data_IF_476305016195
#
_entry.id   IF_476305016195
#
_cell.length_a   1.000
_cell.length_b   1.000
_cell.length_c   1.000
_cell.angle_alpha   90.00
_cell.angle_beta   90.00
_cell.angle_gamma   90.00
#
_symmetry.space_group_name_H-M   'P 1'
#
loop_
_entity.id
_entity.type
_entity.pdbx_description
1 polymer ?
#
# COMPACT_ATOMS: atom_id res chain seq x y z
N UNK A 1 -16.96 1.60 16.94
CA UNK A 1 -16.63 0.76 15.74
C UNK A 1 -15.15 0.31 15.62
N UNK A 2 -14.38 -0.48 15.47
CA UNK A 2 -12.87 -0.24 15.27
C UNK A 2 -13.10 -0.91 14.10
N UNK A 3 -11.76 -0.55 12.89
CA UNK A 3 -11.26 -1.71 11.46
C UNK A 3 -9.83 -1.55 12.04
N UNK A 4 -9.55 -2.80 11.05
CA UNK A 4 -8.28 -3.31 10.77
C UNK A 4 -8.25 -3.43 9.30
N UNK A 5 -6.88 -2.22 8.81
CA UNK A 5 -6.55 -1.81 7.40
C UNK A 5 -5.47 -2.18 7.28
N UNK A 6 -5.18 -2.94 5.65
CA UNK A 6 -3.44 -3.06 5.93
C UNK A 6 -3.37 -2.46 4.30
N UNK A 7 -2.74 -1.41 4.34
CA UNK A 7 -1.94 -0.34 3.28
C UNK A 7 -0.95 -1.27 2.58
N UNK A 8 -1.65 -1.76 1.13
CA UNK A 8 -0.11 -2.06 0.35
C UNK A 8 0.61 -0.64 0.25
N UNK A 9 1.72 -1.17 0.04
CA UNK A 9 3.20 0.33 -0.32
C UNK A 9 3.83 -0.32 -0.62
N UNK A 10 4.75 -0.05 -1.64
CA UNK A 10 5.89 0.01 -2.89
C UNK A 10 6.60 0.95 -2.37
N UNK A 11 8.20 0.47 -2.37
CA UNK A 11 9.38 1.58 -2.24
C UNK A 11 9.70 1.92 -4.22
N UNK A 12 9.82 2.68 -4.13
CA UNK A 12 9.90 3.30 -5.97
C UNK A 12 11.21 4.02 -6.20
N UNK A 13 12.09 3.87 -7.23
CA UNK A 13 12.83 4.89 -7.33
C UNK A 13 12.29 6.24 -7.45
N UNK A 14 13.01 7.10 -7.14
CA UNK A 14 12.34 8.50 -7.43
C UNK A 14 12.71 8.99 -8.97
N UNK A 15 11.58 9.06 -9.87
CA UNK A 15 11.45 9.23 -11.42
C UNK A 15 11.83 11.00 -11.45
N UNK A 16 11.61 12.05 -10.06
CA UNK A 16 11.50 13.20 -10.73
C UNK A 16 12.96 13.26 -10.43
N UNK A 17 14.01 13.66 -9.68
CA UNK A 17 15.35 13.47 -9.75
C UNK A 17 16.34 12.70 -10.41
N UNK A 18 15.85 12.61 -11.46
CA UNK A 18 17.22 11.99 -12.41
C UNK A 18 18.44 12.47 -12.40
N UNK A 19 19.17 12.30 -11.87
CA UNK A 19 20.72 12.32 -11.91
C UNK A 19 21.81 11.51 -13.39
N UNK A 20 22.82 11.85 -13.52
CA UNK A 20 23.79 11.47 -14.72
C UNK A 20 23.70 10.34 -14.78
N UNK A 21 23.60 8.99 -13.69
CA UNK A 21 24.15 7.88 -13.48
C UNK A 21 22.61 7.44 -13.35
N UNK A 22 21.30 7.65 -13.65
CA UNK A 22 20.01 7.44 -13.56
C UNK A 22 20.20 5.70 -14.63
N UNK A 23 20.47 5.76 -15.99
CA UNK A 23 20.41 5.48 -16.43
C UNK A 23 21.91 4.44 -17.05
N UNK A 24 21.92 3.18 -16.73
CA UNK A 24 22.97 2.60 -17.30
C UNK A 24 23.49 2.63 -18.89
N UNK A 25 24.89 1.72 -19.15
CA UNK A 25 24.48 1.96 -20.45
C UNK A 25 24.21 1.08 -21.40
N UNK A 26 23.19 0.09 -21.14
CA UNK A 26 22.17 -0.54 -21.59
C UNK A 26 20.83 0.27 -22.05
N UNK A 27 20.70 1.30 -21.63
CA UNK A 27 19.72 1.76 -21.59
C UNK A 27 18.25 1.60 -20.59
N UNK A 28 18.74 0.91 -19.17
CA UNK A 28 18.09 0.22 -18.57
C UNK A 28 17.97 1.46 -17.47
N UNK A 29 17.05 1.40 -16.88
CA UNK A 29 17.14 2.57 -15.39
C UNK A 29 17.83 1.61 -14.11
N UNK A 30 19.10 2.61 -13.39
CA UNK A 30 19.95 2.17 -12.64
C UNK A 30 18.96 2.44 -11.39
N UNK A 31 18.12 1.16 -11.08
CA UNK A 31 17.52 1.91 -10.17
C UNK A 31 18.46 2.01 -8.42
N UNK A 32 19.91 1.34 -8.55
CA UNK A 32 20.64 1.42 -6.97
C UNK A 32 21.11 3.06 -7.22
N UNK A 33 21.19 3.80 -8.42
CA UNK A 33 21.92 5.19 -8.44
C UNK A 33 20.27 6.04 -8.04
N UNK A 34 19.61 5.50 -8.12
CA UNK A 34 18.39 6.70 -7.54
C UNK A 34 17.98 6.92 -6.20
N UNK A 35 17.78 7.49 -5.42
CA UNK A 35 16.45 7.97 -4.40
C UNK A 35 15.58 7.40 -4.19
N UNK A 36 16.01 6.33 -3.35
CA UNK A 36 14.66 5.07 -3.23
C UNK A 36 13.41 6.13 -2.73
N UNK A 37 12.01 6.39 -2.87
CA UNK A 37 10.66 7.01 -1.82
C UNK A 37 9.55 5.95 -1.72
N UNK A 38 8.47 6.49 -1.10
CA UNK A 38 7.29 6.10 -1.20
C UNK A 38 6.51 6.42 -2.05
N UNK A 39 5.78 5.22 -2.81
CA UNK A 39 5.10 5.59 -4.23
C UNK A 39 4.05 6.54 -3.94
N UNK A 40 3.78 7.74 -4.82
CA UNK A 40 2.90 8.47 -4.44
C UNK A 40 1.24 8.25 -3.93
N UNK A 41 1.05 7.35 -4.73
CA UNK A 41 -0.16 6.84 -4.68
C UNK A 41 -0.45 6.21 -3.68
N UNK A 42 0.71 5.26 -3.38
CA UNK A 42 0.14 4.59 -2.12
C UNK A 42 0.17 5.52 -0.44
N UNK A 43 0.38 6.78 -1.16
CA UNK A 43 0.87 7.53 0.18
C UNK A 43 -0.86 8.30 0.08
N UNK A 44 -1.14 8.39 -0.64
CA UNK A 44 -2.96 9.19 -1.22
C UNK A 44 -3.46 7.61 -0.36
N UNK A 45 -3.74 6.35 -0.93
CA UNK A 45 -3.96 5.04 0.50
C UNK A 45 -4.07 5.52 0.99
N UNK A 46 -2.49 5.23 2.05
CA UNK A 46 -2.21 5.71 3.24
C UNK A 46 -3.19 6.47 4.48
N UNK A 47 -2.82 7.98 3.61
CA UNK A 47 -3.87 8.90 3.86
C UNK A 47 -5.60 8.62 4.35
N UNK A 48 -6.35 7.82 2.97
CA UNK A 48 -7.50 7.53 3.40
C UNK A 48 -7.55 6.32 4.55
N UNK A 49 -6.73 5.69 4.69
CA UNK A 49 -6.44 4.83 5.85
C UNK A 49 -6.14 5.63 7.19
N UNK A 50 -5.60 6.46 7.09
CA UNK A 50 -5.62 7.13 8.47
C UNK A 50 -6.98 7.99 8.79
N UNK A 51 -7.71 8.52 7.97
CA UNK A 51 -8.57 9.63 7.93
C UNK A 51 -9.50 8.55 8.71
N UNK A 52 -9.86 6.91 7.81
CA UNK A 52 -10.86 6.35 9.17
C UNK A 52 -10.23 6.10 10.21
N UNK A 53 -8.69 6.11 10.71
CA UNK A 53 -8.49 5.85 11.88
C UNK A 53 -8.98 6.89 12.94
N UNK A 54 -8.75 8.08 12.35
CA UNK A 54 -8.94 9.23 13.30
C UNK A 54 -10.63 9.39 13.46
N UNK A 55 -11.51 8.69 12.59
CA UNK A 55 -12.54 8.85 12.57
C UNK A 55 -13.49 8.01 13.43
N UNK A 56 -12.89 6.27 13.49
CA UNK A 56 -13.26 5.41 14.12
C UNK A 56 -12.17 4.95 14.89
N UNK A 57 -12.52 5.25 16.02
CA UNK A 57 -11.54 4.84 17.51
C UNK A 57 -11.15 3.42 17.54
N UNK A 58 -9.91 3.12 17.92
CA UNK A 58 -9.52 1.69 17.63
C UNK A 58 -9.27 1.28 17.03
N UNK A 59 -9.70 2.05 15.24
CA UNK A 59 -8.84 1.38 14.36
C UNK A 59 -7.54 1.05 14.71
N UNK A 60 -6.61 0.08 13.70
CA UNK A 60 -5.24 -0.10 13.18
C UNK A 60 -5.13 0.06 11.62
N UNK A 61 -4.06 0.52 11.44
CA UNK A 61 -3.35 1.11 10.24
C UNK A 61 -2.05 0.10 10.03
N UNK A 62 -2.24 -0.96 9.22
CA UNK A 62 -0.83 -1.76 9.05
C UNK A 62 -0.08 -1.82 7.68
N UNK A 63 1.13 -1.79 7.26
CA UNK A 63 1.76 -1.60 6.00
C UNK A 63 2.26 -2.86 5.81
N UNK A 64 1.55 -3.13 4.18
CA UNK A 64 2.58 -4.22 3.43
C UNK A 64 3.13 -4.02 2.58
N UNK A 65 4.64 -4.15 2.52
CA UNK A 65 5.61 -3.63 1.34
C UNK A 65 5.92 -4.93 1.29
N UNK A 66 6.37 -5.47 -0.20
CA UNK A 66 7.33 -6.69 -0.68
C UNK A 66 8.08 -5.99 -1.57
N UNK A 67 9.69 -6.43 -0.70
CA UNK A 67 11.40 -5.71 -1.15
C UNK A 67 12.13 -6.32 -1.35
N UNK A 68 13.19 -5.60 -1.41
CA UNK A 68 14.40 -5.91 -0.53
C UNK A 68 14.43 -5.22 1.19
N UNK A 69 15.13 -5.57 1.89
CA UNK A 69 15.32 -5.24 3.13
C UNK A 69 15.73 -3.37 3.23
N UNK A 70 15.59 -2.53 2.58
CA UNK A 70 15.91 -1.33 2.53
C UNK A 70 14.59 -1.07 2.67
N UNK A 71 13.73 -1.56 1.81
CA UNK A 71 11.76 -1.34 1.98
C UNK A 71 11.34 -0.66 3.13
N UNK A 72 12.02 -1.41 4.23
CA UNK A 72 11.39 -1.42 5.46
C UNK A 72 11.25 0.22 6.37
N UNK A 73 11.96 1.13 4.86
CA UNK A 73 11.85 2.33 5.14
C UNK A 73 10.61 2.85 4.86
N UNK A 74 10.00 2.67 3.98
CA UNK A 74 8.13 2.34 3.92
C UNK A 74 7.24 2.38 5.12
N UNK A 75 7.59 1.42 5.63
CA UNK A 75 7.63 1.36 6.52
C UNK A 75 7.45 2.15 7.94
N UNK A 76 8.33 2.88 7.90
CA UNK A 76 8.90 3.87 9.04
C UNK A 76 8.04 4.86 8.51
N UNK A 77 8.12 5.06 6.87
CA UNK A 77 7.37 6.82 6.69
C UNK A 77 5.89 6.51 6.88
N UNK A 78 5.52 5.17 6.78
CA UNK A 78 4.16 5.26 7.52
C UNK A 78 4.02 5.15 9.13
N UNK A 79 4.89 4.54 9.82
CA UNK A 79 5.12 5.05 11.16
C UNK A 79 4.92 6.45 11.56
N UNK A 80 5.69 7.16 10.59
CA UNK A 80 6.36 8.79 10.89
C UNK A 80 4.50 9.18 10.88
N UNK A 81 3.49 9.19 10.08
CA UNK A 81 2.49 9.24 9.51
C UNK A 81 1.72 9.39 10.38
N UNK A 82 1.51 8.34 11.43
CA UNK A 82 0.49 7.39 12.22
C UNK A 82 -0.11 5.88 12.12
N UNK A 83 0.58 5.43 10.81
CA UNK A 83 0.35 3.90 10.95
C UNK A 83 0.76 3.20 12.19
N UNK A 84 0.21 2.00 12.91
CA UNK A 84 0.11 1.65 14.02
C UNK A 84 1.68 0.44 13.69
N UNK A 85 2.12 -0.38 12.51
CA UNK A 85 2.72 -0.95 12.47
C UNK A 85 3.11 -1.56 10.81
N UNK A 86 3.96 -2.49 10.60
CA UNK A 86 3.82 -2.86 9.31
C UNK A 86 4.59 -4.53 8.88
N UNK A 87 4.88 -5.06 7.76
CA UNK A 87 5.28 -6.37 7.45
C UNK A 87 6.15 -6.21 6.29
N UNK A 88 7.05 -6.57 6.51
CA UNK A 88 8.10 -6.50 4.94
C UNK A 88 8.33 -8.12 4.93
N UNK A 89 7.59 -8.14 3.31
CA UNK A 89 7.89 -9.36 3.16
C UNK A 89 8.92 -9.40 1.93
N UNK A 90 9.89 -10.07 2.23
CA UNK A 90 11.71 -9.82 1.73
C UNK A 90 12.15 -11.24 2.02
N UNK A 91 12.62 -11.44 0.55
CA UNK A 91 13.40 -12.93 -0.28
C UNK A 91 13.87 -12.60 -1.29
N UNK A 92 14.91 -13.56 -1.42
CA UNK A 92 15.82 -13.33 -2.95
C UNK A 92 14.80 -13.52 -4.35
N UNK A 93 14.05 -14.92 -3.93
CA UNK A 93 13.39 -15.69 -4.74
C UNK A 93 12.04 -14.24 -5.15
N UNK A 94 11.83 -13.05 -5.16
CA UNK A 94 11.38 -12.15 -5.17
C UNK A 94 11.66 -11.31 -6.71
N UNK A 95 13.02 -11.24 -6.45
CA UNK A 95 13.55 -10.15 -7.57
C UNK A 95 13.12 -10.75 -8.66
N UNK A 96 13.24 -9.96 -9.28
CA UNK A 96 12.21 -10.12 -11.20
C UNK A 96 10.75 -10.38 -11.06
N UNK A 97 10.04 -10.41 -9.88
CA UNK A 97 8.90 -11.12 -9.71
C UNK A 97 7.82 -10.42 -10.82
N UNK A 98 7.10 -10.64 -11.42
CA UNK A 98 5.81 -9.81 -12.26
C UNK A 98 4.82 -9.49 -11.71
N UNK A 99 3.63 -8.69 -11.92
CA UNK A 99 2.63 -8.33 -11.42
C UNK A 99 1.91 -9.44 -10.76
N UNK A 100 1.92 -10.87 -11.22
CA UNK A 100 1.15 -11.96 -10.85
C UNK A 100 1.72 -12.52 -9.86
N UNK A 101 3.09 -12.79 -9.69
CA UNK A 101 3.95 -13.97 -9.37
C UNK A 101 3.74 -12.65 -7.69
N UNK A 102 3.84 -11.09 -7.58
CA UNK A 102 3.92 -10.47 -6.52
C UNK A 102 2.37 -10.07 -6.15
N UNK A 103 1.51 -10.23 -6.52
CA UNK A 103 0.05 -9.79 -6.16
C UNK A 103 -0.20 -11.93 -5.09
N UNK A 104 0.34 -12.81 -6.39
CA UNK A 104 0.16 -14.13 -5.09
C UNK A 104 1.11 -13.99 -3.79
N UNK A 105 2.13 -13.26 -3.78
CA UNK A 105 2.97 -13.28 -2.84
C UNK A 105 2.35 -12.34 -1.81
N UNK A 106 1.85 -10.88 -2.14
CA UNK A 106 1.04 -10.71 -1.08
C UNK A 106 -0.39 -10.99 -0.79
N UNK A 107 -0.96 -11.41 -1.60
CA UNK A 107 -2.57 -12.15 -0.62
C UNK A 107 -2.24 -13.43 -0.22
N UNK A 108 -0.77 -13.98 -0.54
CA UNK A 108 -0.44 -15.49 0.62
C UNK A 108 -0.13 -14.42 2.03
N UNK A 109 0.61 -13.31 1.88
CA UNK A 109 0.89 -12.64 3.38
C UNK A 109 -0.77 -11.88 3.71
N UNK A 110 -1.05 -11.63 3.30
CA UNK A 110 -2.48 -10.98 3.65
C UNK A 110 -3.15 -12.26 4.54
N UNK A 111 -3.15 -13.10 4.02
CA UNK A 111 -4.04 -14.37 3.90
C UNK A 111 -3.30 -14.80 5.91
N UNK A 112 -2.10 -14.78 5.55
CA UNK A 112 -1.46 -14.95 6.79
C UNK A 112 -1.81 -13.87 8.42
N UNK A 113 -1.86 -12.82 7.48
CA UNK A 113 -2.41 -11.71 8.61
C UNK A 113 -3.63 -12.27 9.21
N UNK A 114 -4.70 -12.15 8.46
CA UNK A 114 -5.49 -12.71 8.58
C UNK A 114 -6.63 -11.96 9.58
N UNK A 115 -6.47 -11.05 9.42
CA UNK A 115 -7.13 -9.31 10.34
C UNK A 115 -7.24 -8.45 9.78
N UNK A 116 -8.38 -8.80 9.10
CA UNK A 116 -8.44 -7.39 7.94
C UNK A 116 -9.84 -7.15 7.66
N UNK A 117 -9.78 -5.54 7.50
CA UNK A 117 -11.80 -5.26 7.20
C UNK A 117 -11.24 -4.43 5.61
N UNK A 118 -10.24 -3.90 5.48
CA UNK A 118 -10.22 -2.92 4.50
C UNK A 118 -8.39 -3.14 3.73
N UNK A 119 -8.89 -3.67 2.63
CA UNK A 119 -7.10 -3.51 2.15
C UNK A 119 -7.07 -2.30 1.05
N UNK A 120 -5.91 -1.80 0.98
CA UNK A 120 -6.09 -0.74 0.27
C UNK A 120 -4.54 0.21 -0.18
N UNK A 121 -4.66 -0.03 -1.52
CA UNK A 121 -2.97 0.87 -1.73
C UNK A 121 -3.44 2.13 -3.12
N UNK A 122 -2.20 2.22 -3.52
CA UNK A 122 -2.48 3.14 -4.71
C UNK A 122 -2.53 2.33 -6.01
N UNK A 123 -3.32 3.14 -7.32
CA UNK A 123 -4.20 2.79 -8.00
C UNK A 123 -2.79 2.07 -8.76
N UNK A 124 -1.41 2.12 -8.96
CA UNK A 124 -0.25 2.02 -9.54
C UNK A 124 0.55 2.46 -9.07
N UNK A 125 2.31 1.55 -8.92
CA UNK A 125 3.35 2.34 -8.79
C UNK A 125 4.29 3.42 -9.74
N UNK A 126 4.61 3.97 -9.71
CA UNK A 126 5.08 5.05 -10.51
C UNK A 126 6.54 4.61 -11.51
N UNK A 127 6.68 2.87 -11.03
CA UNK A 127 8.07 2.77 -11.50
C UNK A 127 7.57 1.92 -12.65
N UNK A 128 6.33 1.30 -12.59
CA UNK A 128 5.89 0.05 -13.39
C UNK A 128 4.62 0.32 -14.57
N UNK A 129 3.80 1.20 -13.61
CA UNK A 129 2.57 1.91 -14.44
C UNK A 129 1.69 0.89 -14.62
N UNK A 130 1.11 -0.39 -14.33
CA UNK A 130 0.74 -1.48 -14.72
C UNK A 130 -1.15 -1.78 -13.60
N UNK A 131 -1.29 -0.99 -12.99
CA UNK A 131 -2.17 -0.68 -11.90
C UNK A 131 -3.12 -2.30 -12.05
N UNK A 132 -1.85 -3.19 -12.12
CA UNK A 132 -2.90 -4.85 -11.99
C UNK A 132 -2.27 -5.30 -10.70
N UNK A 133 -1.98 -4.65 -9.87
CA UNK A 133 -1.43 -5.59 -8.80
C UNK A 133 -2.72 -5.60 -7.02
N UNK A 134 -3.56 -4.51 -7.04
CA UNK A 134 -4.51 -4.46 -6.44
C UNK A 134 -5.70 -5.11 -7.15
N UNK A 135 -6.06 -5.15 -7.94
CA UNK A 135 -6.74 -5.88 -8.95
C UNK A 135 -6.73 -7.35 -9.08
N UNK A 136 -5.57 -7.56 -9.03
CA UNK A 136 -4.58 -9.31 -8.51
C UNK A 136 -5.13 -10.18 -7.34
N UNK A 137 -4.44 -8.87 -6.39
CA UNK A 137 -4.88 -8.91 -5.07
C UNK A 137 -5.72 -9.72 -4.73
N UNK A 138 -7.17 -8.47 -5.23
CA UNK A 138 -8.41 -8.62 -4.77
C UNK A 138 -8.72 -10.52 -5.27
N UNK A 139 -8.98 -10.98 -6.57
CA UNK A 139 -8.64 -11.67 -7.26
C UNK A 139 -8.54 -12.86 -6.38
N UNK A 140 -7.18 -12.74 -5.96
CA UNK A 140 -6.26 -14.00 -5.20
C UNK A 140 -7.07 -14.23 -3.81
N UNK A 141 -7.76 -13.23 -3.27
CA UNK A 141 -8.34 -12.84 -1.85
C UNK A 141 -9.80 -13.38 -2.23
N UNK A 142 -10.62 -13.72 -3.49
CA UNK A 142 -11.89 -13.82 -3.60
C UNK A 142 -12.61 -12.64 -3.02
N UNK A 143 -12.13 -11.22 -3.32
CA UNK A 143 -12.78 -10.09 -2.37
C UNK A 143 -12.90 -9.28 -3.51
N UNK A 144 -14.22 -8.78 -3.22
CA UNK A 144 -14.79 -7.42 -4.03
C UNK A 144 -13.36 -6.24 -3.73
N UNK A 145 -13.52 -5.25 -5.22
CA UNK A 145 -12.91 -4.15 -5.25
C UNK A 145 -13.49 -3.45 -5.76
N UNK A 146 -13.11 -1.59 -5.01
CA UNK A 146 -13.25 -0.19 -6.03
C UNK A 146 -11.95 0.05 -6.11
N UNK A 147 -12.35 0.26 -7.41
CA UNK A 147 -10.54 0.93 -8.12
C UNK A 147 -10.97 2.64 -8.36
N UNK A 148 -9.67 3.65 -8.48
CA UNK A 148 -9.67 4.79 -8.63
C UNK A 148 -10.57 5.69 -7.60
N UNK A 149 -10.47 5.29 -6.21
CA UNK A 149 -11.07 5.93 -5.01
C UNK A 149 -10.81 7.36 -5.07
N UNK A 150 -11.39 8.09 -4.54
CA UNK A 150 -10.56 10.10 -4.57
C UNK A 150 -11.27 10.15 -3.13
N UNK A 151 -11.58 9.04 -2.08
CA UNK A 151 -12.65 9.64 -0.72
C UNK A 151 -13.25 8.25 -0.38
N UNK A 152 -12.99 7.77 0.50
CA UNK A 152 -13.63 7.01 1.70
C UNK A 152 -14.71 7.42 2.21
N UNK A 153 -16.04 7.91 1.62
CA UNK A 153 -16.85 8.86 2.34
C UNK A 153 -17.23 8.06 3.49
N UNK A 154 -17.72 6.73 3.80
CA UNK A 154 -18.49 6.04 4.91
C UNK A 154 -18.40 4.67 4.99
N UNK A 155 -18.24 4.03 6.32
CA UNK A 155 -17.60 2.35 6.91
C UNK A 155 -18.53 2.04 7.45
N UNK A 156 -19.53 1.66 7.02
CA UNK A 156 -20.97 0.48 8.66
C UNK A 156 -20.32 -0.86 8.53
N UNK A 157 -19.44 -1.20 9.64
CA UNK A 157 -19.16 -2.54 10.10
C UNK A 157 -19.86 -3.37 9.95
N UNK A 158 -21.26 -3.05 10.72
CA UNK A 158 -22.34 -3.34 11.42
C UNK A 158 -23.02 -4.03 10.58
N UNK A 159 -23.18 -3.11 9.05
CA UNK A 159 -23.96 -3.87 8.21
C UNK A 159 -22.91 -4.30 7.02
N UNK A 160 -21.78 -4.30 6.51
CA UNK A 160 -20.71 -4.86 6.15
C UNK A 160 -20.67 -4.27 5.29
N UNK A 161 -20.68 -2.70 5.14
CA UNK A 161 -20.50 -2.06 4.02
C UNK A 161 -19.72 -0.58 3.86
N UNK A 162 -19.00 -0.21 2.99
CA UNK A 162 -18.40 1.05 2.50
C UNK A 162 -19.44 1.55 1.34
N UNK A 163 -18.93 3.29 1.44
CA UNK A 163 -19.48 3.55 0.36
C UNK A 163 -18.22 4.79 -0.13
N UNK A 164 -17.83 4.54 -0.92
CA UNK A 164 -16.43 5.34 -1.90
C UNK A 164 -16.74 6.11 -2.82
N UNK A 165 -16.30 7.63 -3.05
CA UNK A 165 -16.04 8.14 -4.35
C UNK A 165 -15.53 7.96 -5.21
N UNK A 166 -15.58 7.60 -6.42
CA UNK A 166 -14.24 7.12 -7.31
C UNK A 166 -14.09 7.99 -8.35
N UNK A 167 -13.25 8.34 -8.99
CA UNK A 167 -12.90 8.95 -10.46
C UNK A 167 -13.05 7.65 -11.67
N UNK A 168 -14.04 8.27 -12.55
CA UNK A 168 -14.26 7.74 -13.41
C UNK A 168 -13.94 8.94 -14.54
N UNK A 169 -14.18 8.53 -15.75
CA UNK A 169 -14.19 9.55 -17.61
C UNK A 169 -15.29 10.42 -17.05
N UNK A 170 -14.38 11.53 -17.47
CA UNK A 170 -15.29 12.40 -17.24
C UNK A 170 -16.15 13.05 -15.69
N UNK A 171 -15.67 12.48 -15.07
CA UNK A 171 -16.42 12.93 -13.97
C UNK A 171 -15.82 11.77 -12.74
N UNK A 172 -16.82 11.57 -11.58
CA UNK A 172 -16.90 10.94 -10.57
C UNK A 172 -18.13 10.44 -9.98
N UNK A 173 -18.08 9.11 -9.46
CA UNK A 173 -19.38 8.57 -8.67
C UNK A 173 -19.06 7.97 -7.88
N UNK A 174 -20.28 7.59 -7.01
CA UNK A 174 -20.46 6.75 -5.34
C UNK A 174 -20.61 5.68 -5.58
N UNK A 175 -19.78 5.24 -4.68
CA UNK A 175 -20.56 3.67 -5.17
C UNK A 175 -20.24 3.00 -3.49
N UNK A 176 -21.01 1.87 -3.77
CA UNK A 176 -20.92 0.85 -2.22
C UNK A 176 -20.68 0.05 -3.05
N UNK A 177 -19.91 -0.53 -1.13
CA UNK A 177 -19.43 -2.04 -1.69
C UNK A 177 -19.35 -3.09 -0.46
N UNK A 178 -19.21 -4.18 -0.32
CA UNK A 178 -19.17 -5.11 0.89
C UNK A 178 -17.94 -5.37 1.87
N UNK A 179 -17.69 -5.24 2.61
CA UNK A 179 -16.50 -5.76 3.38
C UNK A 179 -16.31 -6.80 3.84
N UNK A 180 -15.01 -7.82 3.66
CA UNK A 180 -14.24 -6.99 3.95
C UNK A 180 -13.73 -6.76 2.07
N UNK A 181 -12.69 -5.26 1.42
CA UNK A 181 -12.64 -5.34 0.21
C UNK A 181 -11.21 -4.59 0.05
N UNK A 182 -10.98 -5.20 -1.19
CA UNK A 182 -9.98 -4.34 -1.93
C UNK A 182 -10.27 -2.44 -2.06
N UNK A 183 -9.43 -2.16 -1.76
CA UNK A 183 -9.66 -0.42 -2.70
C UNK A 183 -8.37 -0.18 -3.01
N UNK A 184 -8.41 0.37 -4.38
CA UNK A 184 -7.15 1.19 -4.93
C UNK A 184 -7.29 2.90 -5.30
N UNK A 185 -6.24 4.09 -4.46
CA UNK A 185 -6.56 4.77 -4.67
C UNK A 185 -5.74 5.98 -5.81
N UNK A 186 -6.65 6.43 -6.28
CA UNK A 186 -6.50 7.51 -7.27
C UNK A 186 -5.00 8.49 -6.95
N UNK A 187 -4.63 9.02 -7.97
CA UNK A 187 -4.02 10.23 -6.91
C UNK A 187 -4.26 11.59 -7.35
N UNK A 188 -5.23 11.44 -7.55
CA UNK A 188 -6.26 13.00 -7.32
C UNK A 188 -6.81 12.97 -5.86
N UNK A 189 -6.65 11.92 -5.10
CA UNK A 189 -7.04 11.60 -3.70
C UNK A 189 -6.24 12.66 -2.89
N UNK A 190 -7.01 12.63 -1.75
CA UNK A 190 -6.07 13.96 -1.03
C UNK A 190 -4.65 13.37 -0.66
N UNK A 191 -3.86 15.00 -0.66
CA UNK A 191 -2.27 14.28 -0.19
C UNK A 191 -2.14 14.25 1.20
N UNK A 192 -1.19 12.92 1.53
CA UNK A 192 -0.82 12.24 2.83
C UNK A 192 -0.23 13.31 3.71
N UNK A 193 -0.76 13.53 4.91
CA UNK A 193 -0.38 14.41 5.79
C UNK A 193 1.29 14.16 5.85
N UNK A 194 1.90 15.38 6.34
CA UNK A 194 3.45 15.20 6.60
C UNK A 194 3.72 14.57 7.89
N UNK A 195 5.37 14.21 8.32
CA UNK A 195 5.38 13.21 9.17
C UNK A 195 5.33 14.30 10.59
N UNK A 196 5.09 13.63 11.56
CA UNK A 196 4.61 14.00 13.53
C UNK A 196 5.95 13.96 13.71
N UNK A 197 6.46 15.32 14.28
CA UNK A 197 7.60 15.22 15.19
C UNK A 197 7.97 14.03 16.09
N UNK A 198 7.26 14.29 17.29
CA UNK A 198 7.20 12.96 18.11
C UNK A 198 6.62 11.71 18.02
N UNK A 199 6.10 11.00 16.45
CA UNK A 199 6.28 9.96 15.79
C UNK A 199 7.76 9.48 15.52
N UNK A 200 8.01 10.80 14.57
CA UNK A 200 9.60 10.25 14.08
C UNK A 200 10.67 10.10 15.19
N UNK A 201 10.55 10.61 16.05
CA UNK A 201 11.36 10.41 17.39
C UNK A 201 11.33 9.17 18.44
N UNK A 202 9.96 8.79 18.34
CA UNK A 202 9.74 7.85 18.70
C UNK A 202 10.03 6.46 17.98
N UNK A 203 10.06 6.46 16.65
CA UNK A 203 10.06 5.60 15.32
C UNK A 203 11.86 5.63 14.75
N UNK A 204 12.29 5.98 15.01
CA UNK A 204 13.58 6.29 14.80
C UNK A 204 14.80 5.28 14.72
N UNK A 205 14.21 4.39 16.04
CA UNK A 205 15.26 3.17 16.42
C UNK A 205 14.73 2.23 16.39
N UNK A 206 12.70 1.90 15.88
CA UNK A 206 12.31 0.73 16.22
C UNK A 206 12.85 -0.33 14.67
N UNK A 207 12.95 -1.70 15.46
CA UNK A 207 12.98 -2.73 14.70
C UNK A 207 11.19 -3.08 14.19
N UNK A 208 11.17 -3.69 12.37
CA UNK A 208 9.95 -3.96 12.19
C UNK A 208 10.03 -5.65 12.29
N UNK A 209 8.94 -5.91 12.13
CA UNK A 209 8.43 -7.93 11.28
C UNK A 209 8.99 -7.79 10.15
N UNK A 210 9.99 -8.86 9.84
CA UNK A 210 9.74 -9.14 8.45
C UNK A 210 9.17 -10.74 8.61
N UNK A 211 8.48 -10.48 7.54
CA UNK A 211 7.53 -11.55 6.66
C UNK A 211 8.38 -12.49 6.12
N UNK A 212 9.23 -13.44 6.07
CA UNK A 212 9.62 -14.28 4.76
C UNK A 212 9.25 -14.97 4.05
N UNK A 213 9.07 -15.41 2.88
CA UNK A 213 8.57 -15.91 2.44
C UNK A 213 9.06 -17.89 3.05
N UNK A 214 8.91 -18.48 3.74
CA UNK A 214 8.81 -19.67 4.25
C UNK A 214 8.18 -20.73 2.67
N UNK A 215 9.57 -20.93 2.42
CA UNK A 215 9.44 -22.59 1.54
C UNK A 215 7.96 -22.99 1.83
N UNK A 216 7.09 -22.79 0.66
CA UNK A 216 5.62 -23.71 1.30
C UNK A 216 6.23 -25.40 1.28
N UNK A 217 6.42 -25.41 2.28
CA UNK A 217 6.11 -27.34 2.34
C UNK A 217 5.00 -27.86 1.72
N UNK A 218 5.59 -28.66 0.87
CA UNK A 218 4.70 -29.53 -0.15
C UNK A 218 3.74 -29.70 0.11
#
# INVERSE_FOLDING_TARGET
MSLRIIVLAKQVPDTRNVGKDAMKADGTINRAALPAIFNPEDLNALEQALRLKDAYPGTTVTLLTMGPGRAAEIIREGLYRGADGGFLLTDRAFAGADTLATSYALATAIKKINDYDIIIGGRQAIDGDTAQVGPQVAEKLGLTQITYAEEILNVDKEAGRITVKRHIDGGVETVEGPLPIVITVNGSAAPCRPRNAKLVQKYKSVSYTHLRAHETDQ
#
